data_IF_988417420585
#
_entry.id   IF_988417420585
#
_cell.length_a   1.000
_cell.length_b   1.000
_cell.length_c   1.000
_cell.angle_alpha   90.00
_cell.angle_beta   90.00
_cell.angle_gamma   90.00
#
_symmetry.space_group_name_H-M   'P 1'
#
loop_
_entity.id
_entity.type
_entity.pdbx_description
1 polymer ?
#
# COMPACT_ATOMS: atom_id res chain seq x y z
N UNK A 1 -3.14 5.68 -8.10
CA UNK A 1 -3.95 5.63 -6.88
C UNK A 1 -4.88 3.91 -6.60
N UNK A 2 -4.21 3.66 -5.88
CA UNK A 2 -4.54 2.14 -5.53
C UNK A 2 -5.16 1.48 -4.03
N UNK A 3 -6.23 1.14 -4.49
CA UNK A 3 -7.04 0.78 -3.45
C UNK A 3 -7.06 -0.54 -2.88
N UNK A 4 -6.84 -0.75 -2.01
CA UNK A 4 -6.37 -2.58 -1.66
C UNK A 4 -6.85 -2.76 -0.32
N UNK A 5 -7.20 -3.92 0.24
CA UNK A 5 -7.39 -4.42 1.15
C UNK A 5 -6.02 -5.52 2.20
N UNK A 6 -6.41 -5.21 3.46
CA UNK A 6 -4.72 -5.65 3.85
C UNK A 6 -5.44 -6.29 5.42
N UNK A 7 -4.34 -7.41 5.99
CA UNK A 7 -4.58 -7.76 7.29
C UNK A 7 -4.06 -6.96 8.56
N UNK A 8 -4.50 -6.62 9.31
CA UNK A 8 -4.57 -5.95 10.44
C UNK A 8 -3.02 -5.55 11.15
N UNK A 9 -2.48 -6.44 10.80
CA UNK A 9 -0.72 -7.11 11.34
C UNK A 9 0.28 -6.80 10.01
N UNK A 10 -0.50 -6.03 9.03
CA UNK A 10 0.82 -5.77 8.25
C UNK A 10 1.35 -4.34 8.43
N UNK A 11 2.80 -3.93 7.94
CA UNK A 11 3.68 -2.71 8.22
C UNK A 11 3.00 -2.26 7.07
N UNK A 12 2.21 -1.20 7.20
CA UNK A 12 1.97 -0.79 5.59
C UNK A 12 2.39 0.07 5.19
N UNK A 13 3.50 1.06 5.25
CA UNK A 13 4.74 1.87 5.20
C UNK A 13 5.92 0.75 4.48
N UNK A 14 5.94 -0.46 4.92
CA UNK A 14 7.21 -1.18 4.66
C UNK A 14 6.48 -1.62 3.19
N UNK A 15 4.53 -2.32 3.21
CA UNK A 15 4.49 -3.12 2.07
C UNK A 15 4.30 -1.41 1.05
N UNK A 16 4.01 -0.39 1.02
CA UNK A 16 3.78 0.57 0.25
C UNK A 16 5.59 0.52 -0.27
N UNK A 17 6.64 0.85 0.75
CA UNK A 17 7.97 0.86 0.01
C UNK A 17 8.35 0.07 -0.65
N UNK A 18 7.73 -1.37 -0.46
CA UNK A 18 8.05 -2.40 -1.10
C UNK A 18 7.43 -2.22 -2.26
N UNK A 19 6.49 -2.05 -2.97
CA UNK A 19 5.35 -1.74 -3.71
C UNK A 19 6.57 -0.71 -4.89
N UNK A 20 6.72 0.75 -4.35
CA UNK A 20 7.32 1.41 -4.90
C UNK A 20 8.61 1.23 -5.73
N UNK A 21 9.39 0.10 -4.75
CA UNK A 21 10.60 -0.14 -4.95
C UNK A 21 10.84 -1.02 -6.39
N UNK A 22 9.46 -2.94 -5.63
CA UNK A 22 9.70 -3.34 -6.99
C UNK A 22 9.41 -2.91 -8.41
N UNK A 23 8.26 -1.85 -8.27
CA UNK A 23 6.99 -1.49 -9.55
C UNK A 23 8.50 -0.56 -10.45
N UNK A 24 9.46 0.15 -9.28
CA UNK A 24 10.29 1.11 -9.91
C UNK A 24 11.23 0.15 -10.81
N UNK A 25 11.94 -0.79 -10.33
CA UNK A 25 12.79 -1.61 -10.83
C UNK A 25 12.01 -1.93 -11.79
N UNK A 26 11.01 -2.79 -11.76
CA UNK A 26 10.24 -3.36 -13.01
C UNK A 26 10.26 -2.26 -14.50
N UNK A 27 9.67 -1.26 -14.22
CA UNK A 27 9.74 -0.41 -14.68
C UNK A 27 11.09 0.33 -15.59
N UNK A 28 11.63 0.34 -15.18
CA UNK A 28 13.12 0.65 -15.60
C UNK A 28 13.92 -0.54 -16.55
N UNK A 29 13.78 -1.57 -15.91
CA UNK A 29 14.42 -2.87 -16.69
C UNK A 29 13.31 -2.83 -18.37
N UNK A 30 11.99 -3.01 -18.13
CA UNK A 30 11.14 -3.14 -19.17
C UNK A 30 11.01 -2.16 -20.19
N UNK A 31 11.42 -1.00 -19.62
CA UNK A 31 11.35 0.54 -20.31
C UNK A 31 12.67 1.14 -19.80
N UNK A 32 13.64 0.61 -20.72
CA UNK A 32 15.02 1.43 -20.04
C UNK A 32 15.23 2.85 -20.06
N UNK A 33 15.01 3.29 -21.62
CA UNK A 33 14.14 4.44 -22.02
C UNK A 33 13.71 5.76 -21.23
N UNK A 34 13.04 5.03 -20.32
CA UNK A 34 12.10 5.93 -19.20
C UNK A 34 13.27 6.80 -18.11
N UNK A 35 14.91 6.24 -18.14
CA UNK A 35 16.03 6.71 -17.52
C UNK A 35 16.08 7.89 -17.78
N UNK A 36 16.02 8.36 -18.89
CA UNK A 36 16.45 9.62 -19.61
C UNK A 36 15.81 10.67 -19.27
N UNK A 37 14.24 10.64 -18.72
CA UNK A 37 12.94 11.58 -17.73
C UNK A 37 13.07 11.48 -16.29
N UNK A 38 13.92 10.49 -15.94
CA UNK A 38 13.84 10.61 -14.36
C UNK A 38 15.15 11.30 -13.68
N UNK A 39 14.76 12.31 -13.07
CA UNK A 39 15.56 13.07 -11.95
C UNK A 39 16.53 11.93 -11.12
N UNK A 40 17.31 11.40 -11.31
CA UNK A 40 18.15 10.67 -10.43
C UNK A 40 17.88 9.65 -10.10
N UNK A 41 17.52 8.91 -11.42
CA UNK A 41 16.77 7.72 -12.10
C UNK A 41 15.48 7.27 -10.86
N UNK A 42 14.73 8.16 -10.14
CA UNK A 42 13.84 8.05 -9.05
C UNK A 42 12.49 7.91 -9.71
N UNK A 43 11.88 6.48 -10.24
CA UNK A 43 10.49 6.91 -10.65
C UNK A 43 9.44 7.08 -9.68
N UNK A 44 9.61 7.17 -8.35
CA UNK A 44 8.47 7.26 -7.51
C UNK A 44 9.31 8.49 -6.66
N UNK A 45 8.13 9.79 -5.99
CA UNK A 45 8.59 10.40 -5.10
C UNK A 45 8.88 9.55 -3.95
N UNK A 46 9.52 9.90 -3.26
CA UNK A 46 9.91 9.77 -1.53
C UNK A 46 8.60 9.21 -0.48
N UNK A 47 7.57 10.57 -1.13
CA UNK A 47 6.34 10.74 -0.01
C UNK A 47 4.98 9.36 -0.74
N UNK A 48 4.27 9.62 -0.60
CA UNK A 48 3.19 8.96 -0.31
C UNK A 48 2.07 8.76 0.68
N UNK A 49 0.84 8.88 0.09
CA UNK A 49 -0.07 9.21 0.91
C UNK A 49 -1.13 7.75 1.15
N UNK A 50 -1.50 7.42 2.29
CA UNK A 50 -2.22 6.90 2.80
C UNK A 50 -3.68 7.07 3.36
N UNK A 51 -4.88 6.88 2.89
CA UNK A 51 -5.99 7.38 3.59
C UNK A 51 -6.53 5.46 4.19
N UNK A 52 -7.50 5.78 4.69
CA UNK A 52 -8.28 4.45 5.34
C UNK A 52 -10.04 4.64 4.97
N UNK A 53 -9.97 3.80 4.18
CA UNK A 53 -11.68 3.56 3.62
C UNK A 53 -12.54 2.73 4.24
N UNK A 54 -13.64 3.18 4.40
CA UNK A 54 -14.23 2.09 5.34
C UNK A 54 -14.58 1.93 6.70
N UNK A 55 -15.46 1.81 7.68
CA UNK A 55 -15.92 2.09 8.94
C UNK A 55 -16.83 0.42 9.05
N UNK A 56 -16.51 -0.01 9.95
CA UNK A 56 -16.82 -1.69 10.47
C UNK A 56 -18.21 -1.37 10.92
N UNK A 57 -19.77 -1.88 10.16
CA UNK A 57 -20.97 -1.29 11.00
C UNK A 57 -20.42 -1.81 13.09
N UNK A 58 -21.55 -0.90 13.29
CA UNK A 58 -21.97 -1.63 14.80
C UNK A 58 -22.29 -2.55 15.01
N UNK A 59 -22.64 -3.15 14.21
CA UNK A 59 -23.14 -4.81 14.32
C UNK A 59 -22.36 -5.71 14.16
N UNK A 60 -20.99 -5.53 13.49
CA UNK A 60 -20.19 -6.23 13.27
C UNK A 60 -19.22 -6.20 14.58
N UNK A 61 -19.33 -5.14 15.03
CA UNK A 61 -18.03 -4.80 16.05
C UNK A 61 -19.01 -5.86 16.98
N UNK A 62 -20.13 -5.49 17.52
CA UNK A 62 -20.81 -6.27 18.61
C UNK A 62 -21.18 -7.56 18.36
N UNK A 63 -21.31 -8.30 17.26
CA UNK A 63 -21.05 -9.70 17.05
C UNK A 63 -19.28 -9.91 17.18
N UNK A 64 -18.44 -9.56 16.82
CA UNK A 64 -17.46 -9.77 17.03
C UNK A 64 -16.76 -9.92 18.88
N UNK A 65 -17.21 -8.38 19.75
CA UNK A 65 -17.43 -8.63 21.04
C UNK A 65 -18.36 -10.03 21.46
N UNK A 66 -19.74 -10.27 21.18
CA UNK A 66 -20.30 -11.35 21.84
C UNK A 66 -19.75 -12.82 21.47
N UNK A 67 -18.75 -12.69 20.37
CA UNK A 67 -18.15 -14.30 19.94
C UNK A 67 -17.23 -14.03 20.93
N UNK A 68 -16.15 -13.35 21.61
CA UNK A 68 -15.17 -13.17 22.04
C UNK A 68 -15.00 -13.95 23.31
N UNK A 69 -16.34 -14.04 24.30
CA UNK A 69 -16.32 -14.60 25.57
C UNK A 69 -16.88 -16.31 25.52
N UNK A 70 -16.83 -16.43 23.84
CA UNK A 70 -17.05 -18.36 24.31
C UNK A 70 -15.80 -18.56 23.88
#
# INVERSE_FOLDING_TARGET
HILFRSVPNIDLSKAINSYKSVSSRFVKRDFPRVKQYLWKEMFWSRSYCLLTTGGAPIETIRKYIESQGK
#
